data_IF_434067858706
#
_entry.id   IF_434067858706
#
_cell.length_a   1.000
_cell.length_b   1.000
_cell.length_c   1.000
_cell.angle_alpha   90.00
_cell.angle_beta   90.00
_cell.angle_gamma   90.00
#
_symmetry.space_group_name_H-M   'P 1'
#
loop_
_entity.id
_entity.type
_entity.pdbx_description
1 polymer ?
#
# COMPACT_ATOMS: atom_id res chain seq x y z
N UNK A 1 -20.40 18.15 -20.55
CA UNK A 1 -19.93 19.69 -20.44
C UNK A 1 -19.10 19.59 -19.41
N UNK A 2 -18.56 20.69 -19.01
CA UNK A 2 -17.28 20.84 -18.13
C UNK A 2 -18.02 21.39 -16.62
N UNK A 3 -18.90 22.60 -17.19
CA UNK A 3 -19.96 23.32 -16.19
C UNK A 3 -20.53 21.70 -15.62
N UNK A 4 -21.28 21.07 -16.24
CA UNK A 4 -21.96 19.81 -15.38
C UNK A 4 -21.09 18.83 -14.89
N UNK A 5 -19.80 19.00 -14.60
CA UNK A 5 -18.84 18.06 -14.15
C UNK A 5 -18.83 19.06 -13.30
N UNK A 6 -17.96 20.54 -13.31
CA UNK A 6 -17.76 20.91 -11.94
C UNK A 6 -19.34 21.24 -11.14
N UNK A 7 -20.50 21.24 -11.19
CA UNK A 7 -21.23 21.21 -10.59
C UNK A 7 -21.65 20.03 -9.78
N UNK A 8 -21.28 19.27 -10.61
CA UNK A 8 -21.57 17.53 -10.00
C UNK A 8 -20.57 17.37 -9.22
N UNK A 9 -19.49 17.49 -8.90
CA UNK A 9 -18.29 17.16 -8.07
C UNK A 9 -18.78 18.31 -6.89
N UNK A 10 -19.03 19.60 -7.02
CA UNK A 10 -19.71 20.64 -6.02
C UNK A 10 -20.61 19.73 -5.68
N UNK A 11 -21.71 19.40 -5.90
CA UNK A 11 -22.53 18.29 -5.76
C UNK A 11 -22.38 17.15 -5.00
N UNK A 12 -21.43 16.86 -5.07
CA UNK A 12 -21.27 15.62 -4.71
C UNK A 12 -20.26 15.74 -3.02
N UNK A 13 -19.25 16.28 -3.22
CA UNK A 13 -18.76 17.50 -1.88
C UNK A 13 -19.42 17.56 -0.99
N UNK A 14 -20.38 18.36 -1.05
CA UNK A 14 -21.65 18.72 0.10
C UNK A 14 -22.02 17.68 0.31
N UNK A 15 -22.71 16.16 -0.44
CA UNK A 15 -22.99 15.47 0.03
C UNK A 15 -22.26 14.64 0.89
N UNK A 16 -20.66 14.99 0.53
CA UNK A 16 -19.68 13.85 0.92
C UNK A 16 -19.83 14.39 2.40
N UNK A 17 -19.32 15.95 2.70
CA UNK A 17 -19.22 16.51 3.59
C UNK A 17 -20.45 16.36 4.92
N UNK A 18 -21.87 16.23 4.34
CA UNK A 18 -22.89 16.24 5.10
C UNK A 18 -22.87 14.72 5.44
N UNK A 19 -22.69 13.89 4.52
CA UNK A 19 -22.23 12.59 5.21
C UNK A 19 -21.83 12.37 6.15
N UNK A 20 -20.11 12.95 5.94
CA UNK A 20 -19.39 12.88 7.29
C UNK A 20 -19.67 13.83 8.62
N UNK A 21 -20.37 14.70 8.61
CA UNK A 21 -20.41 15.43 9.53
C UNK A 21 -21.85 15.21 10.73
N UNK A 22 -23.02 14.93 9.42
CA UNK A 22 -24.57 14.79 10.27
C UNK A 22 -24.85 13.04 10.63
N UNK A 23 -23.99 12.70 10.23
CA UNK A 23 -24.47 11.05 10.23
C UNK A 23 -23.16 10.50 11.47
N UNK A 24 -23.97 10.42 12.64
CA UNK A 24 -22.87 9.63 13.62
C UNK A 24 -22.66 7.86 13.25
N UNK A 25 -23.06 7.77 12.23
CA UNK A 25 -23.08 6.02 11.67
C UNK A 25 -23.19 6.14 10.37
N UNK A 26 -22.62 6.93 9.95
CA UNK A 26 -22.32 7.33 8.10
C UNK A 26 -21.88 5.67 7.67
N UNK A 27 -22.14 5.31 6.85
CA UNK A 27 -21.69 3.62 6.19
C UNK A 27 -20.39 4.04 5.18
N UNK A 28 -19.08 4.10 5.30
CA UNK A 28 -18.00 4.22 4.56
C UNK A 28 -17.76 3.87 2.93
N UNK A 29 -18.87 2.57 3.01
CA UNK A 29 -18.93 2.37 1.17
C UNK A 29 -19.47 3.23 0.73
N UNK A 30 -20.62 3.81 0.84
CA UNK A 30 -21.44 5.28 0.43
C UNK A 30 -20.34 6.00 0.56
N UNK A 31 -19.57 6.55 1.30
CA UNK A 31 -18.59 7.76 1.64
C UNK A 31 -17.70 7.13 -0.20
N UNK A 32 -16.82 5.99 -0.21
CA UNK A 32 -16.21 5.71 -1.16
C UNK A 32 -16.65 5.65 -2.36
N UNK A 33 -18.14 5.48 -2.61
CA UNK A 33 -18.94 5.37 -3.79
C UNK A 33 -18.63 7.13 -4.56
N UNK A 34 -19.02 8.02 -3.07
CA UNK A 34 -18.95 9.55 -3.33
C UNK A 34 -17.81 9.86 -3.89
N UNK A 35 -16.12 9.45 -3.08
CA UNK A 35 -15.20 9.86 -3.39
C UNK A 35 -14.43 9.11 -4.89
N UNK A 36 -14.99 8.01 -5.32
CA UNK A 36 -14.39 7.77 -6.24
C UNK A 36 -15.55 7.77 -7.83
N UNK A 37 -16.89 8.52 -7.53
CA UNK A 37 -17.22 9.23 -8.07
C UNK A 37 -16.83 10.60 -8.53
N UNK A 38 -16.56 11.33 -7.80
CA UNK A 38 -15.66 12.86 -8.09
C UNK A 38 -14.29 12.43 -8.75
N UNK A 39 -13.34 11.16 -7.96
CA UNK A 39 -12.18 11.29 -8.60
C UNK A 39 -12.62 10.83 -10.29
N UNK A 40 -13.65 9.96 -10.55
CA UNK A 40 -13.78 9.86 -12.29
C UNK A 40 -14.06 11.14 -12.77
N UNK A 41 -14.80 11.99 -12.18
CA UNK A 41 -14.72 13.15 -13.18
C UNK A 41 -14.22 14.21 -12.87
N UNK A 42 -13.26 13.79 -11.81
CA UNK A 42 -12.07 14.88 -11.93
C UNK A 42 -11.38 14.45 -13.35
N UNK A 43 -10.83 13.28 -13.21
CA UNK A 43 -9.86 12.26 -14.36
C UNK A 43 -10.32 12.94 -16.08
N UNK A 44 -11.90 12.95 -16.24
CA UNK A 44 -12.31 13.52 -17.36
C UNK A 44 -12.41 14.52 -17.50
N UNK A 45 -12.30 15.53 -16.61
CA UNK A 45 -12.00 17.30 -16.77
C UNK A 45 -10.72 17.13 -17.32
N UNK A 46 -9.69 16.62 -16.65
CA UNK A 46 -8.49 16.38 -17.01
C UNK A 46 -8.08 15.57 -18.07
N UNK A 47 -9.26 14.98 -18.78
CA UNK A 47 -8.93 14.47 -20.54
C UNK A 47 -9.27 15.33 -21.56
N UNK A 48 -10.68 16.26 -20.89
CA UNK A 48 -11.23 17.44 -22.28
C UNK A 48 -10.10 18.43 -21.90
N UNK A 49 -9.31 18.89 -20.80
CA UNK A 49 -8.28 19.60 -20.78
C UNK A 49 -7.22 19.52 -21.75
N UNK A 50 -6.84 18.46 -21.97
CA UNK A 50 -5.54 17.49 -22.68
C UNK A 50 -6.09 17.59 -23.87
N UNK A 51 -7.42 17.21 -24.57
CA UNK A 51 -7.74 17.39 -25.88
C UNK A 51 -7.61 18.81 -26.06
N UNK A 52 -8.07 19.51 -25.10
CA UNK A 52 -8.36 21.41 -25.62
C UNK A 52 -6.84 22.18 -25.45
N UNK A 53 -5.81 21.49 -25.07
CA UNK A 53 -4.56 21.90 -25.30
C UNK A 53 -3.98 21.19 -26.72
N UNK A 54 -4.23 20.40 -27.17
CA UNK A 54 -3.49 19.69 -28.16
C UNK A 54 -4.79 20.56 -29.62
N UNK A 55 -6.02 20.59 -29.43
CA UNK A 55 -6.38 21.18 -30.37
C UNK A 55 -6.43 22.41 -30.73
N UNK A 56 -5.75 23.69 -29.25
CA UNK A 56 -5.01 24.69 -29.36
C UNK A 56 -3.69 25.04 -30.28
N UNK A 57 -2.68 23.60 -29.95
CA UNK A 57 -1.34 23.16 -30.40
C UNK A 57 -1.85 23.41 -31.95
N UNK A 58 -2.59 22.43 -32.64
CA UNK A 58 -3.06 22.39 -34.10
C UNK A 58 -3.79 23.62 -34.68
N UNK A 59 -3.94 24.47 -34.13
CA UNK A 59 -4.65 26.02 -34.33
C UNK A 59 -4.02 26.89 -35.02
N UNK A 60 -2.73 26.73 -33.63
CA UNK A 60 -1.84 27.49 -33.84
C UNK A 60 -0.86 27.08 -34.81
N UNK A 61 -0.49 25.47 -35.56
CA UNK A 61 0.13 25.09 -36.77
C UNK A 61 -0.53 25.62 -37.51
N UNK A 62 -1.87 25.57 -37.68
CA UNK A 62 -2.78 26.10 -38.85
C UNK A 62 -2.68 27.81 -39.22
N UNK A 63 -2.60 28.15 -38.40
CA UNK A 63 -2.80 29.87 -38.20
C UNK A 63 -1.60 30.35 -38.51
N UNK A 64 -0.14 29.77 -38.38
CA UNK A 64 1.16 29.80 -38.39
C UNK A 64 1.64 29.52 -40.39
N UNK A 65 1.24 28.24 -40.70
CA UNK A 65 0.85 27.67 -41.86
C UNK A 65 0.57 28.60 -43.16
N UNK A 66 -1.07 29.29 -42.64
CA UNK A 66 -1.46 30.37 -43.50
C UNK A 66 -0.74 31.18 -43.86
N UNK A 67 -0.13 31.91 -42.39
CA UNK A 67 0.84 33.02 -42.28
C UNK A 67 1.53 33.20 -43.55
N UNK A 68 2.24 32.00 -43.22
CA UNK A 68 3.78 32.02 -43.81
C UNK A 68 2.96 31.43 -45.31
N UNK A 69 2.13 31.30 -45.78
CA UNK A 69 1.56 30.98 -47.32
C UNK A 69 1.07 31.86 -48.10
N UNK A 70 0.42 33.01 -47.30
CA UNK A 70 0.16 34.29 -47.64
C UNK A 70 1.18 34.88 -47.86
N UNK A 71 1.99 35.55 -47.19
CA UNK A 71 3.60 35.87 -47.09
C UNK A 71 4.15 35.55 -48.70
N UNK A 72 4.03 34.25 -48.67
CA UNK A 72 4.67 33.72 -49.97
C UNK A 72 3.57 34.17 -51.17
N UNK A 73 2.20 34.13 -51.37
CA UNK A 73 1.76 34.66 -52.52
C UNK A 73 1.98 36.27 -52.20
N UNK A 74 1.95 37.21 -51.30
CA UNK A 74 2.04 38.10 -51.53
C UNK A 74 3.05 38.82 -52.15
N UNK A 75 4.34 38.04 -51.99
CA UNK A 75 5.59 38.03 -52.16
C UNK A 75 5.65 38.12 -54.02
N UNK A 76 5.59 37.06 -54.47
CA UNK A 76 5.00 36.66 -56.03
C UNK A 76 3.98 37.70 -56.84
N UNK A 77 2.98 37.76 -56.12
CA UNK A 77 2.03 39.07 -56.51
C UNK A 77 2.76 40.14 -56.73
N UNK A 78 3.83 40.35 -55.55
CA UNK A 78 4.64 41.58 -56.06
C UNK A 78 5.42 41.28 -57.08
N UNK A 79 6.25 40.18 -57.23
CA UNK A 79 7.15 39.93 -58.05
C UNK A 79 6.60 40.25 -59.41
N UNK A 80 5.44 39.58 -60.04
CA UNK A 80 4.55 39.78 -61.09
C UNK A 80 4.31 40.85 -61.69
N UNK A 81 3.95 41.92 -60.46
CA UNK A 81 3.12 43.43 -60.79
C UNK A 81 4.75 43.97 -61.03
N UNK A 82 5.72 44.16 -60.36
CA UNK A 82 7.00 44.88 -60.72
C UNK A 82 7.44 44.74 -62.08
N UNK A 83 7.46 43.57 -62.59
CA UNK A 83 8.08 43.04 -63.51
C UNK A 83 7.03 43.03 -64.89
N UNK A 84 5.54 43.23 -64.86
CA UNK A 84 5.14 42.85 -65.68
C UNK A 84 4.87 44.14 -67.20
N UNK A 85 5.68 45.29 -66.99
CA UNK A 85 6.08 46.09 -68.46
C UNK A 85 7.63 45.99 -68.46
N UNK A 86 8.32 44.96 -68.01
CA UNK A 86 10.00 44.52 -68.50
C UNK A 86 9.67 43.83 -69.28
N UNK A 87 9.79 44.02 -70.69
CA UNK A 87 9.97 43.42 -71.86
C UNK A 87 10.91 42.79 -72.45
N UNK A 88 12.37 42.81 -71.89
CA UNK A 88 13.18 41.91 -71.97
C UNK A 88 13.13 40.78 -70.77
N UNK A 89 12.65 41.14 -69.81
CA UNK A 89 12.99 39.75 -68.90
C UNK A 89 11.92 38.60 -69.55
N UNK A 90 10.86 38.89 -69.48
CA UNK A 90 9.31 37.94 -70.10
C UNK A 90 9.70 37.42 -71.69
N UNK A 91 10.41 37.77 -72.24
CA UNK A 91 10.80 37.07 -73.92
C UNK A 91 11.23 36.31 -74.11
N UNK A 92 12.35 36.21 -72.75
CA UNK A 92 13.68 35.03 -72.94
C UNK A 92 13.22 33.72 -72.62
N UNK A 93 11.52 33.59 -71.74
CA UNK A 93 11.05 32.69 -71.12
C UNK A 93 9.68 31.96 -71.55
N UNK A 94 9.04 33.30 -71.87
CA UNK A 94 7.68 33.05 -72.41
C UNK A 94 7.68 33.04 -73.52
N UNK A 95 7.13 32.40 -74.71
CA UNK A 95 7.03 32.60 -76.73
C UNK A 95 5.88 32.76 -76.96
N UNK A 96 4.55 33.36 -76.46
CA UNK A 96 3.54 34.02 -76.58
C UNK A 96 2.86 34.92 -75.64
N UNK A 97 2.72 36.24 -75.11
CA UNK A 97 2.52 36.81 -73.94
C UNK A 97 1.10 37.79 -74.58
N UNK A 98 -0.11 37.25 -74.33
CA UNK A 98 -1.28 37.84 -74.49
C UNK A 98 -1.10 38.85 -72.90
N UNK A 99 -1.17 39.93 -73.03
CA UNK A 99 -1.10 41.12 -72.26
C UNK A 99 -2.82 40.17 -70.55
N UNK A 100 -3.41 39.74 -71.29
CA UNK A 100 -4.81 39.32 -70.67
C UNK A 100 -4.45 37.99 -69.38
N UNK A 101 -3.13 37.38 -69.91
CA UNK A 101 -2.85 35.72 -68.77
C UNK A 101 -1.65 36.55 -67.85
N UNK A 102 -1.39 37.51 -67.80
CA UNK A 102 -0.63 38.36 -66.78
C UNK A 102 -1.46 38.66 -65.69
N UNK A 103 -2.61 39.15 -66.36
CA UNK A 103 -3.94 39.84 -65.46
C UNK A 103 -4.71 39.00 -64.53
N UNK A 104 -4.99 37.80 -65.11
CA UNK A 104 -5.51 36.86 -64.94
C UNK A 104 -4.45 36.18 -63.66
N UNK A 105 -3.11 36.48 -63.83
CA UNK A 105 -2.51 35.39 -62.64
C UNK A 105 -2.66 36.73 -61.76
N UNK A 106 -2.33 37.56 -61.86
CA UNK A 106 -2.46 38.68 -60.90
C UNK A 106 -4.22 38.54 -60.13
N UNK A 107 -5.29 38.44 -60.76
CA UNK A 107 -6.58 38.34 -60.01
C UNK A 107 -6.60 36.95 -58.99
N UNK A 108 -6.06 35.68 -59.67
CA UNK A 108 -5.95 34.41 -58.88
C UNK A 108 -5.00 34.72 -58.03
N UNK A 109 -4.05 35.64 -57.65
CA UNK A 109 -3.07 35.76 -56.73
C UNK A 109 -3.79 36.75 -55.60
N UNK A 110 -4.51 37.54 -56.00
CA UNK A 110 -5.07 38.31 -55.15
C UNK A 110 -6.56 37.90 -54.24
N UNK A 111 -7.20 36.82 -55.00
CA UNK A 111 -8.67 36.48 -54.99
C UNK A 111 -7.82 35.07 -53.59
N UNK A 112 -6.67 34.29 -53.99
CA UNK A 112 -6.36 33.37 -52.96
C UNK A 112 -5.65 34.28 -51.78
N UNK A 113 -4.83 35.09 -51.64
CA UNK A 113 -4.84 36.27 -50.72
C UNK A 113 -6.41 36.51 -49.54
N UNK A 114 -7.29 36.98 -50.52
CA UNK A 114 -8.36 37.06 -50.13
C UNK A 114 -9.29 35.94 -49.34
N UNK A 115 -8.98 34.89 -49.90
CA UNK A 115 -9.63 33.72 -49.05
C UNK A 115 -8.65 33.57 -48.23
N UNK A 116 -7.60 33.08 -47.95
CA UNK A 116 -6.54 33.06 -46.59
C UNK A 116 -6.71 33.62 -45.30
N UNK A 117 -7.26 35.02 -45.86
CA UNK A 117 -7.42 36.08 -44.98
C UNK A 117 -8.76 35.69 -44.37
N UNK A 118 -9.95 35.40 -44.81
CA UNK A 118 -11.49 34.86 -44.29
C UNK A 118 -10.82 33.96 -43.63
N UNK A 119 -10.62 33.13 -43.91
CA UNK A 119 -9.63 31.31 -43.51
C UNK A 119 -9.03 31.71 -41.71
N UNK A 120 -8.17 32.76 -42.35
CA UNK A 120 -7.69 33.74 -40.73
C UNK A 120 -8.56 34.43 -39.70
N UNK A 121 -9.64 34.91 -40.39
CA UNK A 121 -10.76 35.89 -40.14
C UNK A 121 -11.23 34.41 -38.73
N UNK A 122 -12.03 33.49 -39.66
CA UNK A 122 -12.91 32.32 -39.60
C UNK A 122 -12.15 31.78 -38.39
N UNK A 123 -10.70 31.23 -38.41
CA UNK A 123 -9.60 30.81 -37.42
C UNK A 123 -9.69 31.41 -36.21
N UNK A 124 -10.11 32.70 -36.21
CA UNK A 124 -9.75 34.01 -35.04
C UNK A 124 -11.46 33.97 -34.01
N UNK A 125 -12.37 34.09 -35.17
CA UNK A 125 -13.57 33.99 -34.00
C UNK A 125 -13.53 32.61 -33.43
N UNK A 126 -13.56 31.66 -34.36
CA UNK A 126 -13.79 30.09 -33.33
C UNK A 126 -12.71 29.94 -32.13
N UNK A 127 -11.86 30.74 -31.95
CA UNK A 127 -10.38 31.05 -31.14
C UNK A 127 -11.27 31.70 -30.25
N UNK A 128 -11.45 32.96 -30.21
CA UNK A 128 -12.61 33.89 -29.40
C UNK A 128 -14.01 33.08 -28.48
N UNK A 129 -14.25 32.35 -29.81
CA UNK A 129 -15.79 31.62 -29.20
C UNK A 129 -15.30 30.40 -27.71
N UNK A 130 -14.07 29.91 -28.35
CA UNK A 130 -13.63 28.50 -27.47
C UNK A 130 -12.73 29.15 -26.37
N UNK A 131 -11.89 29.51 -26.45
CA UNK A 131 -10.70 30.66 -25.47
C UNK A 131 -10.83 31.55 -25.16
N UNK A 132 -11.76 32.34 -25.82
CA UNK A 132 -12.30 34.00 -24.92
C UNK A 132 -12.82 33.68 -23.62
N UNK A 133 -13.39 32.41 -23.39
CA UNK A 133 -13.87 31.74 -22.23
C UNK A 133 -12.45 31.65 -21.40
N UNK A 134 -11.56 32.67 -20.77
CA UNK A 134 -10.72 32.38 -19.85
C UNK A 134 -11.29 31.31 -18.12
N UNK A 135 -12.29 30.41 -19.02
CA UNK A 135 -12.92 29.75 -17.44
C UNK A 135 -12.55 28.53 -17.44
N UNK A 136 -12.23 27.93 -19.22
CA UNK A 136 -12.11 26.40 -18.68
C UNK A 136 -10.72 26.09 -17.81
N UNK A 137 -9.85 26.97 -17.73
CA UNK A 137 -8.51 26.33 -16.74
C UNK A 137 -9.15 26.93 -15.44
N UNK A 138 -9.94 27.78 -15.25
CA UNK A 138 -10.84 27.93 -13.93
C UNK A 138 -11.69 26.82 -13.36
N UNK A 139 -12.66 26.56 -14.21
CA UNK A 139 -13.76 25.43 -13.85
C UNK A 139 -12.61 23.88 -13.44
N UNK A 140 -11.46 23.67 -14.64
CA UNK A 140 -10.63 22.25 -13.94
C UNK A 140 -9.83 23.09 -12.36
N UNK A 141 -9.57 23.90 -12.26
CA UNK A 141 -8.74 24.34 -11.05
C UNK A 141 -9.91 24.33 -9.74
N UNK A 142 -11.03 24.89 -10.00
CA UNK A 142 -12.35 24.86 -9.22
C UNK A 142 -12.63 23.17 -9.14
N UNK A 143 -12.72 22.41 -9.66
CA UNK A 143 -13.01 20.69 -9.87
C UNK A 143 -11.77 20.30 -9.23
N UNK A 144 -10.46 20.05 -9.73
CA UNK A 144 -9.14 19.36 -8.94
C UNK A 144 -9.24 20.39 -7.50
N UNK A 145 -9.35 21.01 -6.99
CA UNK A 145 -9.72 21.79 -5.71
C UNK A 145 -10.95 21.21 -4.75
N UNK A 146 -11.97 20.85 -5.33
CA UNK A 146 -12.88 19.87 -4.70
C UNK A 146 -12.95 18.70 -4.72
N UNK A 147 -11.87 18.23 -5.89
CA UNK A 147 -11.66 16.62 -5.63
C UNK A 147 -10.57 16.45 -4.65
N UNK A 148 -9.44 17.60 -4.25
CA UNK A 148 -8.43 17.39 -3.65
C UNK A 148 -8.69 17.74 -1.93
N UNK A 149 -9.78 18.27 -1.99
CA UNK A 149 -10.44 18.64 -0.51
C UNK A 149 -11.05 17.65 -0.31
N UNK A 150 -12.10 16.55 -0.55
CA UNK A 150 -12.80 15.17 -0.40
C UNK A 150 -11.12 13.93 -0.20
N UNK A 151 -10.82 13.99 -1.44
CA UNK A 151 -9.44 13.13 -1.15
C UNK A 151 -8.56 13.51 0.10
N UNK A 152 -8.30 14.47 0.71
CA UNK A 152 -8.01 14.42 2.11
C UNK A 152 -8.31 14.17 2.97
N UNK A 153 -9.58 14.58 3.60
CA UNK A 153 -10.90 14.05 4.10
C UNK A 153 -11.21 12.44 4.08
N UNK A 154 -10.86 11.94 3.23
CA UNK A 154 -11.44 10.58 2.92
C UNK A 154 -10.41 9.95 3.02
N UNK A 155 -9.00 10.43 2.73
CA UNK A 155 -7.60 9.46 3.28
C UNK A 155 -7.87 9.62 5.07
N UNK A 156 -8.34 10.65 5.43
CA UNK A 156 -8.41 10.36 7.37
C UNK A 156 -8.78 9.42 7.58
N UNK A 157 -10.19 9.35 7.07
CA UNK A 157 -10.97 8.52 7.33
C UNK A 157 -10.84 6.47 6.76
N UNK A 158 -9.69 6.32 5.45
CA UNK A 158 -9.58 5.49 5.37
C UNK A 158 -8.41 4.65 6.51
N UNK A 159 -7.59 5.37 6.95
CA UNK A 159 -6.49 5.49 7.41
C UNK A 159 -6.84 5.27 9.27
N UNK A 160 -8.01 6.06 9.50
CA UNK A 160 -8.77 5.74 10.98
C UNK A 160 -9.35 4.09 10.69
N UNK A 161 -10.02 3.81 9.50
CA UNK A 161 -10.83 2.46 9.54
C UNK A 161 -9.56 1.60 9.53
N UNK A 162 -8.68 1.84 8.61
CA UNK A 162 -8.04 0.21 8.96
C UNK A 162 -6.70 0.57 10.31
N UNK A 163 -6.81 1.57 10.70
CA UNK A 163 -6.05 1.75 12.31
C UNK A 163 -7.18 0.70 13.26
N UNK A 164 -8.40 0.58 13.26
CA UNK A 164 -9.18 0.21 13.69
C UNK A 164 -9.43 -1.11 13.52
N UNK A 165 -9.27 -1.69 12.50
CA UNK A 165 -9.54 -2.96 11.75
C UNK A 165 -7.90 -3.62 12.47
N UNK A 166 -7.21 -2.89 12.33
CA UNK A 166 -5.72 -3.52 12.61
C UNK A 166 -5.82 -4.20 14.01
N UNK A 167 -5.93 -2.97 14.93
CA UNK A 167 -6.42 -3.25 16.65
C UNK A 167 -7.13 -4.44 17.01
N UNK A 168 -8.52 -4.27 15.69
CA UNK A 168 -9.28 -5.56 16.55
C UNK A 168 -9.11 -6.54 15.94
N UNK A 169 -8.49 -6.89 15.27
CA UNK A 169 -7.62 -7.91 14.45
C UNK A 169 -6.53 -8.47 15.67
N UNK A 170 -5.94 -7.46 16.29
CA UNK A 170 -4.20 -8.07 17.02
C UNK A 170 -4.79 -8.41 18.94
N UNK A 171 -6.30 -7.65 19.01
CA UNK A 171 -7.16 -7.88 20.13
C UNK A 171 -7.46 -8.96 20.06
N UNK A 172 -8.09 -9.76 19.12
CA UNK A 172 -8.96 -10.69 19.13
C UNK A 172 -7.57 -11.65 19.19
N UNK A 173 -6.72 -11.65 18.32
CA UNK A 173 -5.74 -12.94 18.21
C UNK A 173 -4.94 -12.73 19.63
N UNK A 174 -4.76 -11.92 20.53
CA UNK A 174 -4.11 -12.20 22.04
C UNK A 174 -5.48 -12.72 23.27
N UNK A 175 -6.31 -12.09 22.72
CA UNK A 175 -7.58 -12.93 23.60
C UNK A 175 -8.09 -14.46 23.73
N UNK A 176 -7.80 -14.46 22.13
CA UNK A 176 -7.75 -16.11 21.81
C UNK A 176 -6.58 -16.78 22.31
N UNK A 177 -5.25 -16.49 22.31
CA UNK A 177 -4.49 -17.02 22.64
C UNK A 177 -3.98 -17.09 24.18
N UNK A 178 -4.48 -15.78 24.80
CA UNK A 178 -4.35 -16.04 26.18
C UNK A 178 -5.33 -16.60 26.99
N UNK A 179 -6.22 -17.16 26.17
CA UNK A 179 -7.58 -18.02 26.69
C UNK A 179 -7.32 -19.23 28.15
N UNK A 180 -6.00 -19.79 27.75
CA UNK A 180 -5.40 -20.97 29.25
C UNK A 180 -4.57 -20.16 29.63
N UNK A 181 -4.57 -18.57 30.40
CA UNK A 181 -3.65 -18.13 31.12
C UNK A 181 -4.27 -16.58 31.35
N UNK A 182 -5.67 -16.87 31.17
CA UNK A 182 -6.80 -15.97 31.91
C UNK A 182 -6.65 -16.29 33.52
N UNK A 183 -7.41 -15.63 34.15
CA UNK A 183 -7.16 -15.24 35.74
C UNK A 183 -7.91 -16.96 36.12
N UNK A 184 -9.07 -17.07 35.62
CA UNK A 184 -9.73 -18.61 36.36
C UNK A 184 -8.89 -19.52 36.08
N UNK A 185 -8.50 -19.61 34.76
CA UNK A 185 -7.60 -21.02 33.73
C UNK A 185 -6.40 -21.03 35.04
N UNK A 186 -6.02 -19.83 35.24
CA UNK A 186 -4.30 -20.23 35.82
C UNK A 186 -5.20 -20.58 37.48
N UNK A 187 -5.88 -19.99 38.08
CA UNK A 187 -6.56 -20.16 39.27
C UNK A 187 -6.91 -21.88 39.78
N UNK A 188 -7.25 -22.23 38.74
CA UNK A 188 -7.89 -23.80 38.32
C UNK A 188 -6.65 -24.86 38.50
N UNK A 189 -6.27 -24.26 37.88
CA UNK A 189 -4.23 -24.47 37.88
C UNK A 189 -3.87 -25.05 38.78
N UNK A 190 -3.61 -23.89 39.38
CA UNK A 190 -2.53 -23.57 40.30
C UNK A 190 -3.25 -24.01 42.11
N UNK A 191 -4.77 -24.28 41.76
CA UNK A 191 -5.99 -24.81 42.89
C UNK A 191 -4.95 -26.46 42.92
N UNK A 192 -5.19 -26.90 41.71
CA UNK A 192 -4.75 -28.26 41.75
C UNK A 192 -3.70 -28.64 41.92
N UNK A 193 -2.57 -28.16 41.38
CA UNK A 193 -1.36 -28.36 42.90
C UNK A 193 -1.50 -28.24 43.58
N UNK A 194 -1.94 -27.05 44.60
CA UNK A 194 -1.80 -27.10 45.71
C UNK A 194 -2.88 -28.44 46.81
N UNK A 195 -3.47 -28.70 45.89
CA UNK A 195 -4.69 -29.91 46.51
C UNK A 195 -3.27 -31.03 46.42
N UNK A 196 -2.74 -31.22 45.39
CA UNK A 196 -2.12 -32.55 44.98
C UNK A 196 -0.79 -32.14 46.08
N UNK A 197 -0.18 -31.20 46.22
CA UNK A 197 1.25 -30.96 47.41
C UNK A 197 0.70 -31.40 48.60
N UNK A 198 -0.96 -30.66 49.13
CA UNK A 198 -1.53 -30.90 50.47
C UNK A 198 -1.53 -32.14 50.92
N UNK A 199 -2.29 -33.05 50.05
CA UNK A 199 -2.16 -34.54 50.12
C UNK A 199 -0.92 -35.47 50.33
N UNK A 200 -0.14 -34.73 49.45
CA UNK A 200 1.34 -35.49 49.28
C UNK A 200 1.97 -35.30 51.25
N UNK A 201 2.06 -33.62 51.09
CA UNK A 201 2.77 -33.56 52.51
C UNK A 201 1.73 -34.14 53.71
N UNK A 202 0.23 -34.53 53.87
CA UNK A 202 -0.17 -35.13 54.68
C UNK A 202 0.35 -36.82 54.46
N UNK A 203 0.24 -37.39 54.14
CA UNK A 203 0.89 -38.82 53.45
C UNK A 203 2.71 -38.83 53.94
N UNK A 204 3.15 -38.03 53.59
CA UNK A 204 4.37 -38.39 53.78
C UNK A 204 4.77 -37.93 55.48
N UNK A 205 3.68 -37.01 56.33
CA UNK A 205 3.43 -36.52 57.71
C UNK A 205 3.45 -38.13 58.55
N UNK A 206 2.49 -38.85 57.42
CA UNK A 206 2.15 -39.96 58.60
C UNK A 206 2.69 -41.01 58.39
N UNK A 207 3.30 -41.13 57.43
CA UNK A 207 4.53 -42.44 56.69
C UNK A 207 5.73 -41.98 55.90
N UNK A 208 6.66 -41.44 56.29
CA UNK A 208 8.20 -40.87 56.32
C UNK A 208 8.37 -42.02 55.27
N UNK A 209 8.46 -41.90 53.60
CA UNK A 209 9.14 -42.57 52.58
C UNK A 209 9.91 -41.50 51.57
N UNK A 210 10.95 -41.83 51.63
CA UNK A 210 12.62 -40.95 50.90
C UNK A 210 12.45 -40.82 49.72
N UNK A 211 11.64 -41.92 48.57
CA UNK A 211 11.61 -42.17 47.63
C UNK A 211 10.45 -41.24 47.32
N UNK A 212 9.12 -41.45 48.26
CA UNK A 212 7.98 -40.46 47.73
C UNK A 212 8.28 -38.86 48.11
N UNK A 213 9.11 -38.91 48.91
CA UNK A 213 9.45 -37.09 49.05
C UNK A 213 10.58 -36.91 48.11
N UNK A 214 10.86 -37.43 47.66
CA UNK A 214 11.86 -37.23 46.17
C UNK A 214 11.09 -36.67 45.20
N UNK A 215 10.12 -37.91 44.88
CA UNK A 215 9.11 -38.18 43.98
C UNK A 215 8.55 -36.88 43.82
N UNK A 216 7.60 -36.57 45.22
CA UNK A 216 7.05 -35.52 45.44
C UNK A 216 7.67 -33.73 44.84
N UNK A 217 9.37 -33.83 45.74
CA UNK A 217 9.83 -32.88 45.41
C UNK A 217 10.02 -32.78 43.41
N UNK A 218 10.25 -33.54 42.81
CA UNK A 218 10.03 -33.20 41.62
C UNK A 218 9.47 -32.97 40.77
N UNK A 219 7.96 -33.51 41.28
CA UNK A 219 6.29 -33.02 40.60
C UNK A 219 6.27 -31.82 40.86
N UNK A 220 6.32 -31.50 42.45
CA UNK A 220 6.54 -29.55 42.27
C UNK A 220 7.29 -29.24 41.27
N UNK A 221 8.57 -29.25 41.26
CA UNK A 221 9.82 -28.56 40.65
C UNK A 221 8.91 -28.75 38.95
N UNK A 222 8.61 -29.63 38.47
CA UNK A 222 7.80 -30.29 37.50
C UNK A 222 6.51 -29.02 36.63
N UNK A 223 6.19 -28.63 38.10
CA UNK A 223 4.55 -27.93 37.54
C UNK A 223 5.35 -26.59 37.88
N UNK A 224 6.31 -26.21 38.80
CA UNK A 224 6.92 -24.52 38.55
C UNK A 224 7.24 -24.13 37.25
N UNK A 225 7.74 -25.58 36.35
CA UNK A 225 8.88 -25.36 35.15
C UNK A 225 7.68 -25.12 34.30
N UNK A 226 6.32 -25.46 34.27
CA UNK A 226 5.30 -25.35 33.60
C UNK A 226 4.40 -24.04 33.61
N UNK A 227 4.42 -23.52 35.34
CA UNK A 227 3.91 -22.41 35.69
C UNK A 227 5.40 -21.28 34.78
N UNK A 228 6.39 -21.15 35.02
CA UNK A 228 7.37 -20.37 34.55
C UNK A 228 7.19 -20.39 32.86
N UNK A 229 6.72 -21.11 32.46
CA UNK A 229 6.60 -20.95 30.66
C UNK A 229 5.51 -20.00 30.47
N UNK A 230 4.22 -20.37 31.47
CA UNK A 230 3.02 -19.51 30.96
C UNK A 230 3.25 -18.26 31.65
N UNK A 231 3.95 -18.12 32.90
CA UNK A 231 4.73 -16.33 33.07
C UNK A 231 5.16 -15.92 32.26
N UNK A 232 6.22 -16.82 31.45
CA UNK A 232 6.90 -15.81 29.78
C UNK A 232 5.62 -16.00 28.88
N UNK A 233 4.77 -16.64 28.60
CA UNK A 233 3.19 -16.49 27.35
C UNK A 233 3.15 -15.22 27.74
N UNK A 234 2.58 -14.77 29.17
CA UNK A 234 1.97 -13.93 29.80
C UNK A 234 2.77 -12.28 29.54
N UNK A 235 4.01 -12.45 29.90
CA UNK A 235 4.82 -11.46 29.73
C UNK A 235 4.94 -11.42 28.31
N UNK A 236 4.84 -11.89 27.69
CA UNK A 236 4.78 -11.54 26.04
C UNK A 236 3.53 -10.69 25.59
N UNK A 237 2.38 -10.99 25.87
CA UNK A 237 1.00 -10.99 25.58
C UNK A 237 0.74 -9.03 26.05
N UNK A 238 1.49 -9.33 27.65
CA UNK A 238 1.21 -7.74 28.03
C UNK A 238 2.53 -6.34 27.24
N UNK A 239 3.63 -7.13 26.82
CA UNK A 239 4.50 -6.30 26.14
C UNK A 239 3.29 -5.61 24.88
N UNK A 240 3.30 -6.99 24.16
CA UNK A 240 1.75 -6.63 22.74
C UNK A 240 0.67 -5.78 23.23
N UNK A 241 0.67 -5.78 24.48
CA UNK A 241 -0.98 -4.83 24.62
C UNK A 241 -0.24 -3.38 24.92
N UNK A 242 1.12 -3.86 25.45
CA UNK A 242 1.91 -2.21 25.87
C UNK A 242 1.80 -1.54 24.57
N UNK A 243 2.32 -2.07 23.82
CA UNK A 243 2.60 -1.42 22.54
C UNK A 243 0.82 -1.37 21.41
N UNK A 244 0.34 -1.94 21.91
CA UNK A 244 -1.32 -1.60 21.58
C UNK A 244 -2.29 -0.52 21.84
N UNK A 245 -1.94 -0.45 22.72
CA UNK A 245 -2.87 0.92 23.88
C UNK A 245 -2.62 2.18 23.24
N UNK A 246 -1.22 2.40 23.87
CA UNK A 246 -0.64 3.90 22.90
C UNK A 246 -1.06 4.04 21.13
N UNK A 247 -0.87 3.13 20.73
CA UNK A 247 -2.13 2.95 19.23
C UNK A 247 -3.34 3.67 19.08
N UNK A 248 -3.67 2.72 20.41
CA UNK A 248 -5.22 2.92 20.46
C UNK A 248 -5.26 4.76 20.47
N UNK A 249 -4.36 5.14 21.52
CA UNK A 249 -4.62 6.42 21.97
C UNK A 249 -3.99 7.75 20.88
N UNK A 250 -3.64 7.29 20.03
CA UNK A 250 -3.16 8.08 19.06
C UNK A 250 -4.30 7.85 17.92
N UNK A 251 -5.11 6.68 17.55
CA UNK A 251 -6.14 6.91 16.77
C UNK A 251 -7.27 7.88 17.13
N UNK A 252 -7.40 7.48 18.65
CA UNK A 252 -8.16 8.00 19.34
C UNK A 252 -8.40 9.55 19.44
N UNK A 253 -7.14 10.34 19.30
CA UNK A 253 -6.58 11.72 19.08
C UNK A 253 -6.62 11.97 17.32
N UNK A 254 -6.93 11.09 16.83
CA UNK A 254 -6.54 11.32 14.87
C UNK A 254 -8.37 11.76 14.84
N UNK A 255 -9.03 10.37 15.51
CA UNK A 255 -10.51 10.89 15.70
C UNK A 255 -10.99 11.99 16.18
N UNK A 256 -10.75 12.38 16.84
CA UNK A 256 -11.38 13.63 17.54
C UNK A 256 -10.59 14.65 16.71
N UNK A 257 -9.77 14.97 16.37
CA UNK A 257 -8.71 15.93 15.39
C UNK A 257 -9.97 16.31 13.87
N UNK A 258 -10.40 14.96 13.84
CA UNK A 258 -11.25 15.36 12.80
C UNK A 258 -12.75 15.21 12.85
N UNK A 259 -13.66 14.75 13.46
CA UNK A 259 -14.91 14.59 13.82
C UNK A 259 -15.49 15.58 15.07
N UNK A 260 -13.68 16.68 15.54
CA UNK A 260 -14.16 17.29 17.34
C UNK A 260 -14.46 16.40 18.32
N UNK A 261 -14.90 16.69 19.13
CA UNK A 261 -15.43 16.51 20.41
C UNK A 261 -16.20 15.74 20.34
N UNK A 262 -16.68 15.12 19.74
CA UNK A 262 -18.37 14.46 18.88
C UNK A 262 -17.75 12.68 19.40
N UNK A 263 -18.28 12.63 20.89
CA UNK A 263 -17.88 11.31 21.44
C UNK A 263 -19.15 10.17 21.01
N UNK A 264 -20.05 10.52 20.43
CA UNK A 264 -21.02 9.90 19.37
C UNK A 264 -20.83 9.24 18.08
N UNK A 265 -19.43 9.76 17.59
CA UNK A 265 -18.81 9.15 16.28
C UNK A 265 -18.69 7.97 16.44
N UNK A 266 -19.06 7.32 15.55
CA UNK A 266 -19.00 5.23 15.45
C UNK A 266 -17.13 4.91 15.62
N UNK A 267 -16.58 5.60 15.21
CA UNK A 267 -15.16 5.20 15.26
C UNK A 267 -14.38 5.60 16.35
N UNK A 268 -15.24 6.56 16.98
CA UNK A 268 -14.92 6.45 18.38
C UNK A 268 -15.22 6.09 19.07
N UNK A 269 -16.51 5.45 19.38
CA UNK A 269 -17.08 4.47 20.15
C UNK A 269 -16.39 3.28 20.25
N UNK A 270 -15.82 2.66 18.37
CA UNK A 270 -14.92 1.55 18.15
C UNK A 270 -13.67 1.62 18.80
N UNK A 271 -12.83 2.87 19.01
CA UNK A 271 -11.63 2.89 19.52
C UNK A 271 -11.62 2.85 21.40
N UNK A 272 -12.70 3.25 21.57
CA UNK A 272 -12.82 3.61 23.09
C UNK A 272 -13.25 2.00 23.63
N UNK A 273 -13.70 1.22 22.80
CA UNK A 273 -14.28 -0.08 23.50
C UNK A 273 -12.97 -1.32 22.89
N UNK A 274 -12.40 -0.54 22.33
CA UNK A 274 -10.86 -1.14 21.95
C UNK A 274 -9.90 -0.99 23.01
N UNK A 275 -9.84 0.01 23.09
CA UNK A 275 -9.24 0.47 24.67
C UNK A 275 -9.36 -0.30 26.04
N UNK A 276 -10.68 -0.28 25.92
CA UNK A 276 -11.49 -0.92 27.45
C UNK A 276 -11.32 -2.24 27.27
N UNK A 277 -10.98 -2.69 26.15
CA UNK A 277 -11.25 -4.82 25.99
C UNK A 277 -9.43 -4.58 26.43
N UNK A 278 -8.53 -3.89 25.79
CA UNK A 278 -6.69 -4.22 26.12
C UNK A 278 -6.67 -3.93 27.63
N UNK A 279 -7.65 -3.01 28.24
CA UNK A 279 -6.92 -2.71 29.25
C UNK A 279 -7.69 -3.97 30.37
N UNK A 280 -8.87 -4.62 30.49
CA UNK A 280 -9.12 -5.93 30.75
C UNK A 280 -8.17 -6.81 30.50
N UNK A 281 -7.75 -7.19 29.19
CA UNK A 281 -6.78 -8.16 29.08
C UNK A 281 -5.76 -8.26 29.59
N UNK A 282 -5.15 -6.80 30.01
CA UNK A 282 -3.92 -6.70 30.27
C UNK A 282 -4.07 -6.89 32.33
N UNK A 283 -5.22 -6.10 32.61
CA UNK A 283 -5.66 -6.53 34.06
C UNK A 283 -5.42 -7.78 34.45
N UNK A 284 -6.73 -8.50 33.59
CA UNK A 284 -6.54 -10.13 33.96
C UNK A 284 -5.26 -11.02 33.75
N UNK A 285 -4.42 -10.29 32.92
CA UNK A 285 -2.99 -10.79 32.41
C UNK A 285 -2.22 -10.55 33.97
N UNK A 286 -2.62 -9.42 34.46
CA UNK A 286 -1.69 -8.92 35.89
C UNK A 286 -1.94 -10.14 36.96
N UNK A 287 -3.44 -9.68 37.21
CA UNK A 287 -3.96 -11.23 38.27
C UNK A 287 -3.36 -12.41 38.15
N UNK A 288 -3.38 -13.33 36.52
CA UNK A 288 -2.72 -14.60 36.57
C UNK A 288 -1.04 -14.15 37.23
N UNK A 289 -0.80 -13.91 36.03
CA UNK A 289 0.58 -13.21 36.96
C UNK A 289 0.80 -13.15 38.31
N UNK A 290 0.32 -12.62 39.48
CA UNK A 290 0.40 -12.62 40.51
C UNK A 290 0.07 -14.15 40.99
N UNK A 291 -0.97 -14.44 40.68
CA UNK A 291 -1.63 -16.24 40.69
C UNK A 291 -0.34 -16.60 40.98
N UNK A 292 0.34 -16.91 39.41
CA UNK A 292 1.73 -18.19 39.48
C UNK A 292 3.04 -17.63 40.20
N UNK A 293 2.93 -16.28 40.29
CA UNK A 293 4.13 -16.09 41.33
C UNK A 293 4.14 -16.31 42.65
N UNK A 294 2.92 -16.13 43.16
CA UNK A 294 2.55 -16.72 44.69
C UNK A 294 2.67 -18.21 45.00
N UNK A 295 2.00 -18.91 43.76
CA UNK A 295 1.96 -20.25 43.59
C UNK A 295 3.58 -20.55 43.30
N UNK A 296 4.69 -20.22 42.84
CA UNK A 296 5.85 -20.66 42.37
C UNK A 296 6.49 -20.65 43.77
N UNK A 297 6.35 -19.20 44.43
CA UNK A 297 6.96 -19.04 45.30
C UNK A 297 6.48 -20.21 46.75
N UNK A 298 5.32 -20.22 46.93
CA UNK A 298 4.81 -21.33 48.02
C UNK A 298 5.47 -22.71 47.46
N UNK A 299 5.17 -23.34 46.30
CA UNK A 299 5.87 -24.51 45.50
C UNK A 299 7.49 -24.66 46.41
N UNK A 300 8.19 -23.66 45.98
CA UNK A 300 9.65 -23.51 46.27
C UNK A 300 9.78 -23.66 48.11
N UNK A 301 9.05 -22.80 48.47
CA UNK A 301 9.17 -23.03 50.27
C UNK A 301 8.54 -24.51 50.73
N UNK A 302 7.70 -25.02 49.98
CA UNK A 302 7.19 -26.61 50.31
C UNK A 302 8.38 -27.61 49.59
N UNK A 303 8.81 -27.43 48.29
CA UNK A 303 10.28 -28.17 48.48
C UNK A 303 10.88 -28.27 49.19
N UNK A 304 11.17 -26.94 49.80
CA UNK A 304 12.60 -26.93 50.86
C UNK A 304 11.98 -27.54 52.28
N UNK A 305 10.69 -27.29 52.84
CA UNK A 305 10.49 -28.25 53.78
C UNK A 305 10.42 -29.46 53.89
N UNK A 306 10.33 -30.37 52.41
CA UNK A 306 10.49 -31.43 51.94
C UNK A 306 11.72 -31.97 52.45
N UNK A 307 12.80 -30.91 52.05
CA UNK A 307 14.31 -31.08 51.83
C UNK A 307 14.74 -31.20 52.91
N UNK A 308 14.28 -30.55 54.15
CA UNK A 308 14.26 -30.66 55.74
C UNK A 308 14.20 -32.14 56.00
N UNK A 309 13.32 -32.60 55.80
CA UNK A 309 12.49 -33.94 56.25
C UNK A 309 12.69 -34.79 55.57
N UNK A 310 13.24 -34.88 54.22
CA UNK A 310 14.51 -36.05 53.98
C UNK A 310 15.33 -36.36 55.01
N UNK A 311 16.57 -34.76 54.66
CA UNK A 311 17.65 -35.09 55.25
C UNK A 311 17.36 -35.50 56.96
N UNK A 312 16.37 -35.22 57.81
CA UNK A 312 16.22 -35.65 58.95
C UNK A 312 15.56 -37.51 58.56
N UNK A 313 15.45 -37.77 58.12
CA UNK A 313 15.14 -39.40 58.20
C UNK A 313 16.33 -39.91 57.92
N UNK A 314 17.03 -39.52 56.85
CA UNK A 314 18.49 -40.10 57.02
C UNK A 314 19.20 -39.83 58.03
N UNK A 315 19.18 -38.78 58.37
CA UNK A 315 20.09 -38.82 60.32
C UNK A 315 19.68 -39.58 61.20
N UNK A 316 18.15 -40.09 60.83
CA UNK A 316 17.30 -40.96 62.21
C UNK A 316 18.30 -42.17 61.56
N UNK A 317 17.51 -42.40 60.35
CA UNK A 317 18.65 -44.11 59.89
C UNK A 317 19.62 -44.39 60.07
N UNK A 318 20.38 -43.63 59.83
CA UNK A 318 21.89 -43.65 60.17
C UNK A 318 22.29 -43.43 61.37
N UNK A 319 21.72 -42.97 62.34
CA UNK A 319 22.14 -43.14 63.67
C UNK A 319 21.41 -44.56 64.46
N UNK A 320 20.22 -44.94 63.28
CA UNK A 320 19.82 -46.54 63.84
C UNK A 320 20.06 -47.31 63.43
N UNK A 321 21.40 -47.67 62.37
CA UNK A 321 22.01 -47.77 61.57
C UNK A 321 23.23 -48.04 62.54
N UNK A 322 24.24 -46.81 63.03
CA UNK A 322 24.81 -46.82 64.19
C UNK A 322 24.99 -47.92 65.45
N UNK A 323 23.67 -47.35 65.98
CA UNK A 323 23.08 -47.73 67.35
C UNK A 323 23.36 -49.62 67.26
N UNK A 324 22.53 -49.94 65.76
CA UNK A 324 22.21 -51.89 65.49
C UNK A 324 23.70 -52.19 65.61
N UNK A 325 24.60 -51.35 64.93
CA UNK A 325 26.07 -51.74 64.93
C UNK A 325 27.37 -51.76 65.65
N UNK A 326 26.96 -50.47 66.68
CA UNK A 326 27.23 -50.46 68.05
C UNK A 326 27.04 -52.10 68.87
N UNK A 327 25.21 -51.93 68.88
CA UNK A 327 24.91 -53.60 69.56
C UNK A 327 25.63 -54.29 68.83
N UNK A 328 25.68 -54.64 67.56
CA UNK A 328 25.97 -55.95 66.96
C UNK A 328 27.80 -56.07 66.99
N UNK A 329 28.10 -54.65 67.71
CA UNK A 329 30.05 -55.25 68.24
C UNK A 329 30.15 -55.67 69.06
N UNK A 330 29.98 -55.70 70.00
CA UNK A 330 30.26 -56.41 71.75
C UNK A 330 30.41 -57.77 71.53
N UNK A 331 30.68 -58.25 70.46
CA UNK A 331 31.27 -59.96 70.37
C UNK A 331 32.53 -59.70 69.19
N UNK A 332 33.92 -59.79 69.52
CA UNK A 332 35.11 -60.64 69.60
C UNK A 332 35.90 -59.88 68.52
N UNK A 333 37.14 -59.22 69.08
CA UNK A 333 38.28 -58.83 68.28
C UNK A 333 39.79 -60.03 68.82
N UNK A 334 40.84 -60.19 67.95
CA UNK A 334 40.51 -60.30 66.87
C UNK A 334 41.32 -60.87 65.93
N UNK A 335 41.76 -61.78 65.03
CA UNK A 335 42.89 -62.06 64.36
C UNK A 335 43.64 -61.77 62.48
N UNK A 336 44.51 -61.17 62.97
CA UNK A 336 45.18 -60.57 61.46
C UNK A 336 45.14 -61.66 60.50
N UNK A 337 45.32 -61.89 58.88
CA UNK A 337 46.12 -61.93 58.63
C UNK A 337 46.38 -60.80 57.13
N UNK A 338 47.79 -60.47 57.04
CA UNK A 338 48.03 -59.75 56.11
C UNK A 338 47.73 -60.15 54.38
N UNK A 339 47.66 -59.56 53.48
CA UNK A 339 48.68 -59.43 52.22
C UNK A 339 48.03 -58.37 51.04
N UNK A 340 49.38 -57.34 50.67
CA UNK A 340 49.47 -56.94 49.75
C UNK A 340 49.02 -57.10 48.54
N UNK A 341 48.91 -56.40 47.54
CA UNK A 341 49.56 -55.14 47.16
C UNK A 341 49.09 -54.45 46.19
N UNK A 342 49.25 -52.84 45.44
CA UNK A 342 49.42 -52.46 44.47
C UNK A 342 48.20 -52.39 42.94
N UNK A 343 47.91 -51.42 42.16
CA UNK A 343 48.97 -50.00 42.15
C UNK A 343 47.45 -49.34 40.87
N UNK A 344 47.55 -47.66 41.99
CA UNK A 344 48.24 -46.79 40.66
C UNK A 344 47.81 -47.12 39.13
N UNK A 345 47.89 -45.99 38.63
CA UNK A 345 47.76 -44.47 39.01
C UNK A 345 47.04 -43.41 37.78
N UNK A 346 46.59 -42.47 38.54
CA UNK A 346 46.62 -40.90 37.83
C UNK A 346 46.48 -41.02 36.43
N UNK A 347 45.58 -40.06 35.59
CA UNK A 347 45.72 -39.55 34.20
C UNK A 347 45.86 -37.83 34.52
N UNK A 348 47.13 -37.72 33.49
CA UNK A 348 47.42 -36.27 33.49
C UNK A 348 47.22 -35.99 32.29
N UNK A 349 46.52 -34.97 31.53
CA UNK A 349 46.76 -34.61 29.93
C UNK A 349 48.00 -34.04 29.67
N UNK A 350 48.46 -34.01 28.22
CA UNK A 350 48.84 -33.07 27.83
C UNK A 350 49.14 -33.28 25.75
N UNK A 351 48.31 -32.53 24.83
CA UNK A 351 48.89 -31.43 23.64
C UNK A 351 49.49 -32.23 22.33
N UNK A 352 49.37 -31.47 21.44
CA UNK A 352 50.17 -31.41 20.27
C UNK A 352 49.13 -31.88 19.23
N UNK A 353 49.01 -31.69 17.89
CA UNK A 353 49.37 -30.39 16.83
C UNK A 353 49.37 -30.45 15.39
N UNK A 354 49.12 -29.72 14.80
CA UNK A 354 49.36 -29.67 13.15
C UNK A 354 48.96 -30.69 12.19
N UNK A 355 48.41 -30.53 10.99
CA UNK A 355 48.62 -29.43 9.90
C UNK A 355 48.05 -30.20 8.51
N UNK A 356 47.05 -29.51 7.58
CA UNK A 356 47.36 -28.73 6.31
C UNK A 356 46.64 -28.10 5.59
N UNK A 357 46.23 -27.13 5.17
CA UNK A 357 46.74 -26.34 3.75
C UNK A 357 45.87 -27.57 2.61
N UNK A 358 45.65 -26.59 1.69
CA UNK A 358 45.76 -25.67 0.52
C UNK A 358 44.59 -25.69 -0.41
N UNK A 359 43.89 -25.00 -0.89
CA UNK A 359 43.42 -23.49 -1.31
C UNK A 359 43.47 -23.44 -3.17
N UNK A 360 42.64 -22.15 -3.29
CA UNK A 360 42.69 -21.12 -4.82
C UNK A 360 42.46 -21.74 -5.79
N UNK A 361 41.83 -21.53 -7.15
CA UNK A 361 41.75 -20.42 -7.18
C UNK A 361 40.53 -19.73 -8.31
N UNK A 362 39.86 -19.17 -8.47
CA UNK A 362 40.26 -17.42 -9.30
C UNK A 362 40.64 -17.92 -11.06
N UNK A 363 39.81 -16.86 -12.01
CA UNK A 363 39.01 -15.65 -11.75
C UNK A 363 38.69 -15.17 -13.37
N UNK A 364 38.16 -14.72 -13.70
CA UNK A 364 38.01 -13.31 -14.83
C UNK A 364 38.08 -13.53 -16.45
N UNK A 365 37.89 -13.06 -17.21
CA UNK A 365 36.69 -11.77 -17.58
C UNK A 365 36.06 -11.73 -18.85
N UNK A 366 35.45 -10.77 -19.26
CA UNK A 366 35.42 -9.58 -20.23
C UNK A 366 34.70 -10.04 -22.17
N UNK A 367 34.11 -8.92 -21.93
CA UNK A 367 33.62 -8.83 -23.25
C UNK A 367 32.62 -7.90 -24.00
N UNK A 368 32.64 -6.87 -24.52
CA UNK A 368 31.73 -5.07 -24.75
C UNK A 368 30.67 -5.99 -26.12
N UNK A 369 30.15 -5.06 -26.41
CA UNK A 369 29.54 -4.77 -27.98
C UNK A 369 28.40 -3.69 -27.76
N UNK A 370 28.75 -2.47 -27.95
CA UNK A 370 28.11 -1.62 -29.09
C UNK A 370 26.35 -1.19 -29.31
N UNK A 371 26.00 -0.03 -29.35
CA UNK A 371 25.85 1.25 -29.55
C UNK A 371 24.99 1.56 -30.82
N UNK A 372 24.14 2.72 -30.91
CA UNK A 372 23.48 3.96 -31.95
C UNK A 372 22.55 3.61 -32.49
N UNK A 373 22.29 4.71 -32.71
CA UNK A 373 21.06 5.38 -33.67
C UNK A 373 19.43 4.65 -34.20
N UNK A 374 18.46 5.46 -34.48
CA UNK A 374 18.55 7.05 -34.54
C UNK A 374 17.62 6.84 -35.93
N UNK A 375 16.14 7.40 -36.05
CA UNK A 375 15.43 7.80 -37.61
C UNK A 375 14.54 9.43 -36.82
N UNK A 376 14.98 10.62 -37.17
CA UNK A 376 14.17 11.49 -37.33
C UNK A 376 14.25 11.43 -39.15
N UNK A 377 12.89 11.61 -39.18
CA UNK A 377 12.86 11.74 -40.87
C UNK A 377 11.61 10.95 -41.97
N UNK A 378 10.57 11.18 -42.52
CA UNK A 378 9.80 12.07 -43.29
C UNK A 378 8.83 12.64 -42.63
N UNK A 379 8.84 14.34 -43.54
CA UNK A 379 9.23 14.63 -44.70
C UNK A 379 8.29 14.75 -45.58
N UNK A 380 7.15 15.49 -45.59
CA UNK A 380 6.91 15.59 -46.55
C UNK A 380 6.18 14.87 -47.81
N UNK A 381 5.00 14.41 -47.30
CA UNK A 381 4.44 13.33 -47.91
C UNK A 381 2.62 13.65 -47.98
N UNK A 382 2.35 14.79 -47.09
CA UNK A 382 1.27 14.94 -46.72
C UNK A 382 0.77 16.46 -47.52
N UNK A 383 1.12 16.71 -48.82
CA UNK A 383 0.53 17.89 -49.62
C UNK A 383 0.05 16.81 -50.99
N UNK A 384 0.05 15.38 -51.01
CA UNK A 384 -0.29 15.08 -51.99
C UNK A 384 -0.99 13.33 -51.99
N UNK A 385 -1.72 13.07 -50.72
CA UNK A 385 -2.29 11.75 -50.41
C UNK A 385 -3.81 12.25 -49.38
N UNK A 386 -4.25 13.71 -49.41
CA UNK A 386 -5.59 13.86 -49.37
C UNK A 386 -6.76 13.22 -50.09
N UNK A 387 -6.18 13.26 -51.59
CA UNK A 387 -7.07 13.17 -52.83
C UNK A 387 -7.29 11.64 -53.17
N UNK A 388 -7.01 10.52 -52.24
CA UNK A 388 -7.38 8.73 -53.05
C UNK A 388 -7.49 8.03 -51.93
N UNK A 389 -8.74 8.69 -51.21
CA UNK A 389 -9.15 7.75 -50.17
C UNK A 389 -10.98 8.15 -50.32
N UNK A 390 -11.21 8.13 -51.52
CA UNK A 390 -12.54 7.56 -51.76
C UNK A 390 -12.75 6.43 -52.00
N UNK A 391 -13.62 5.80 -51.36
CA UNK A 391 -14.35 4.60 -51.12
C UNK A 391 -14.20 3.65 -52.41
N UNK A 392 -13.43 2.63 -52.48
CA UNK A 392 -13.41 1.63 -53.56
C UNK A 392 -14.61 0.59 -52.92
N UNK A 393 -15.75 0.26 -53.02
CA UNK A 393 -16.84 -0.68 -52.59
C UNK A 393 -16.29 -2.17 -53.25
N UNK A 394 -15.78 -2.38 -52.64
CA UNK A 394 -15.67 -3.82 -52.48
C UNK A 394 -16.14 -4.48 -51.69
N UNK A 395 -17.67 -5.52 -51.77
CA UNK A 395 -18.50 -6.63 -50.72
C UNK A 395 -17.78 -7.86 -50.99
N UNK A 396 -16.77 -8.29 -49.71
CA UNK A 396 -17.03 -9.96 -49.18
C UNK A 396 -16.52 -10.04 -47.67
N UNK A 397 -17.54 -10.00 -46.99
CA UNK A 397 -16.89 -10.76 -45.75
C UNK A 397 -16.01 -12.33 -45.88
N UNK A 398 -15.47 -11.87 -44.86
CA UNK A 398 -14.99 -13.31 -43.66
C UNK A 398 -14.74 -12.68 -42.38
N UNK A 399 -15.32 -12.52 -40.85
CA UNK A 399 -15.29 -12.66 -40.06
C UNK A 399 -13.84 -12.90 -39.40
N UNK A 400 -13.56 -12.11 -38.48
CA UNK A 400 -13.26 -13.10 -36.71
C UNK A 400 -13.86 -12.40 -35.53
N UNK A 401 -14.67 -13.08 -35.32
CA UNK A 401 -15.35 -12.49 -34.15
C UNK A 401 -14.36 -12.05 -32.74
N UNK A 402 -15.19 -10.93 -32.24
CA UNK A 402 -15.34 -11.15 -30.95
C UNK A 402 -14.64 -11.16 -29.80
N UNK A 403 -14.09 -10.10 -29.36
CA UNK A 403 -15.20 -10.11 -27.63
C UNK A 403 -15.45 -8.54 -27.02
N UNK A 404 -16.50 -8.72 -27.34
CA UNK A 404 -17.50 -7.63 -26.89
C UNK A 404 -16.92 -7.10 -25.41
N UNK A 405 -17.27 -5.85 -24.79
CA UNK A 405 -18.03 -4.94 -24.22
C UNK A 405 -17.93 -3.56 -24.54
N UNK A 406 -18.46 -2.99 -24.98
CA UNK A 406 -18.94 -1.35 -25.15
C UNK A 406 -20.21 -0.84 -25.40
N UNK A 407 -20.71 -0.54 -24.02
CA UNK A 407 -22.31 0.00 -24.71
C UNK A 407 -22.45 1.06 -25.86
N UNK A 408 -23.93 0.22 -26.60
CA UNK A 408 -24.19 1.01 -27.09
C UNK A 408 -24.68 1.97 -27.41
N UNK A 409 -24.50 3.18 -26.78
CA UNK A 409 -25.42 4.78 -26.29
C UNK A 409 -24.71 5.64 -26.99
N UNK A 410 -22.93 5.55 -27.63
CA UNK A 410 -22.64 6.59 -27.68
C UNK A 410 -22.34 7.21 -29.08
N UNK A 411 -23.00 6.56 -29.77
CA UNK A 411 -23.03 7.19 -31.25
C UNK A 411 -23.70 8.04 -32.05
N UNK A 412 -25.00 8.31 -30.83
CA UNK A 412 -26.39 9.67 -31.58
C UNK A 412 -25.75 10.87 -31.03
N UNK A 413 -24.39 11.33 -30.53
CA UNK A 413 -23.96 12.09 -30.05
C UNK A 413 -22.89 13.41 -31.13
N UNK A 414 -22.56 12.73 -32.19
CA UNK A 414 -21.39 12.97 -32.84
C UNK A 414 -22.40 12.68 -34.61
N UNK A 415 -23.25 12.94 -34.60
CA UNK A 415 -23.72 13.48 -36.31
C UNK A 415 -23.63 14.61 -36.02
N UNK A 416 -22.64 15.03 -36.69
CA UNK A 416 -22.29 16.75 -37.19
C UNK A 416 -23.05 16.73 -38.82
N UNK A 417 -23.87 17.22 -39.21
CA UNK A 417 -24.30 17.79 -40.40
C UNK A 417 -23.14 18.49 -41.16
N UNK A 418 -22.82 17.43 -42.02
CA UNK A 418 -21.44 17.86 -43.13
C UNK A 418 -21.54 19.00 -43.91
N UNK A 419 -21.57 20.71 -43.06
CA UNK A 419 -21.22 21.83 -43.63
C UNK A 419 -20.11 21.58 -44.44
N UNK A 420 -20.82 21.17 -45.93
CA UNK A 420 -19.82 21.65 -46.79
C UNK A 420 -19.64 22.76 -47.36
N UNK A 421 -18.59 23.37 -46.78
CA UNK A 421 -18.13 24.23 -47.31
C UNK A 421 -17.34 24.38 -48.92
N UNK A 422 -19.31 24.83 -49.80
CA UNK A 422 -18.64 25.18 -51.17
C UNK A 422 -17.87 26.16 -51.63
N UNK A 423 -16.55 25.57 -51.96
CA UNK A 423 -16.02 26.44 -52.89
C UNK A 423 -16.36 26.74 -54.36
N UNK A 424 -17.11 27.73 -54.79
CA UNK A 424 -17.32 28.15 -55.45
C UNK A 424 -16.35 28.81 -57.04
N UNK A 425 -15.49 27.65 -57.32
CA UNK A 425 -14.59 28.31 -58.09
C UNK A 425 -15.41 28.17 -59.63
N UNK A 426 -15.60 29.52 -60.20
CA UNK A 426 -15.72 29.71 -61.52
C UNK A 426 -15.37 28.69 -62.72
N UNK A 427 -15.59 27.69 -62.51
CA UNK A 427 -15.35 26.96 -64.06
C UNK A 427 -15.28 27.87 -65.49
N UNK A 428 -14.29 28.05 -65.49
CA UNK A 428 -14.40 29.37 -66.88
C UNK A 428 -13.05 29.19 -67.50
N UNK A 429 -13.06 28.42 -67.91
CA UNK A 429 -11.84 28.09 -69.67
C UNK A 429 -12.41 26.27 -69.77
#
# INVERSE_FOLDING_TARGET
NLKEIEQYVSDKKRNFLHTVNENTNYNFNALKEIYDNIISRENKAHDIEDANNKENENIMLYTDTITKLTEKIENILNFVTTYENDNNIIKEHIQDNDENDVSKIKEILKSTIQSFQQIQNKINEIKAQFYGNSNINSIIITISQNANDVKTLFSKDLAIRNGLIQIQNRLENIKNAVHENRSEQIAKYVNTIHNYAEHQFKKIRNNPNKDEIRNTMENIRNYNKKSEVKLQQISNYKNELALIIPEITNLVALIKSKYGNNNNNISYTVAIKHEENAQNILNDLNKSQNILNQSINQNKKSIEDLGYRRHGIHNKNNLHTINKHQEISQIKYPKNTYHNNNDNAKYKNYHHSNSDKKGSSKTKSSGDSVRYAGAIAFGLVACFAITNFKKADDPNEADLDNNDFYNEAEAKYFERDDEVIEINMNEGL
#
